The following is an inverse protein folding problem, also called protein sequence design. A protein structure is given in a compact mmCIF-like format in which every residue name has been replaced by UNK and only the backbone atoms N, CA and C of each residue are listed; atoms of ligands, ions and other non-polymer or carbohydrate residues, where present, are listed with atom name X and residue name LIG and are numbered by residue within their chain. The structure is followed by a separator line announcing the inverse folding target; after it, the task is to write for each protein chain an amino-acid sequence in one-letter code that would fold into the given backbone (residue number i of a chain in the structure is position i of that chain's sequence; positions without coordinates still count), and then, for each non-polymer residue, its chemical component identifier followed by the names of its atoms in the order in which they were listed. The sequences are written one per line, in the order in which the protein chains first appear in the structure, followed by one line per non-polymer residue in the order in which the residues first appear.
data_IF_061406719614
#
_entry.id   IF_061406719614
#
_cell.length_a   1.000
_cell.length_b   1.000
_cell.length_c   1.000
_cell.angle_alpha   90.00
_cell.angle_beta   90.00
_cell.angle_gamma   90.00
#
_symmetry.space_group_name_H-M   'P 1'
#
loop_
_entity.id
_entity.type
_entity.pdbx_description
1 polymer ?
#
# COMPACT_ATOMS: atom_id res chain seq x y z
N UNK A 1 0.79 -13.05 3.32
CA UNK A 1 -0.52 -13.72 2.73
C UNK A 1 -0.71 -13.51 1.73
N UNK A 2 -0.70 -11.78 0.52
CA UNK A 2 -1.35 -11.80 -0.54
C UNK A 2 -2.68 -10.57 0.47
N UNK A 3 -3.22 -10.61 -0.80
CA UNK A 3 -4.71 -9.53 -1.21
C UNK A 3 -5.48 -10.32 -0.25
N UNK A 4 -6.37 -9.16 0.68
CA UNK A 4 -7.92 -9.66 1.18
C UNK A 4 -8.70 -10.59 0.08
N UNK A 5 -8.50 -10.17 -1.36
CA UNK A 5 -9.21 -10.68 -2.44
C UNK A 5 -9.21 -12.00 -2.69
N UNK A 6 -8.66 -12.27 -2.41
CA UNK A 6 -7.73 -14.37 -2.34
C UNK A 6 -8.34 -15.21 -0.99
N UNK A 7 -9.04 -14.22 0.00
CA UNK A 7 -9.74 -14.79 0.80
C UNK A 7 -10.77 -14.12 1.66
N UNK A 8 -11.43 -13.60 0.24
CA UNK A 8 -13.11 -13.29 0.59
C UNK A 8 -13.54 -15.00 -0.23
N UNK A 9 -14.64 -15.35 0.29
CA UNK A 9 -15.28 -16.55 -0.33
C UNK A 9 -16.67 -16.48 -0.62
N UNK A 10 -17.75 -14.93 -0.56
CA UNK A 10 -18.93 -14.76 -0.77
C UNK A 10 -19.05 -13.45 -0.74
N UNK A 11 -19.94 -12.75 -0.91
CA UNK A 11 -20.44 -11.42 -0.48
C UNK A 11 -22.28 -11.31 -0.80
N UNK A 12 -22.35 -10.62 0.39
CA UNK A 12 -24.13 -10.04 0.11
C UNK A 12 -23.68 -8.63 -0.07
N UNK A 13 -24.38 -8.16 -1.50
CA UNK A 13 -23.89 -6.47 -1.96
C UNK A 13 -25.48 -6.13 -2.42
N UNK A 14 -25.76 -5.13 -1.82
CA UNK A 14 -26.71 -4.34 -2.39
C UNK A 14 -26.82 -3.50 -3.39
N UNK A 15 -27.35 -3.65 -4.37
CA UNK A 15 -26.91 -3.00 -5.66
C UNK A 15 -27.83 -1.65 -5.94
N UNK A 16 -27.80 -0.60 -6.51
CA UNK A 16 -27.77 0.37 -6.71
C UNK A 16 -29.67 0.53 -6.72
N UNK A 17 -30.38 -0.45 -7.36
CA UNK A 17 -31.45 -0.82 -7.49
C UNK A 17 -32.64 -1.11 -6.05
N UNK A 18 -31.76 -1.36 -4.98
CA UNK A 18 -31.83 -1.79 -3.67
C UNK A 18 -32.55 -3.24 -3.56
N UNK A 19 -31.95 -4.23 -5.06
CA UNK A 19 -32.32 -5.24 -5.22
C UNK A 19 -30.42 -5.69 -4.21
N UNK A 20 -30.95 -7.31 -4.17
CA UNK A 20 -29.97 -7.94 -3.22
C UNK A 20 -29.47 -8.81 -4.08
N UNK A 21 -27.77 -8.87 -4.20
CA UNK A 21 -26.77 -9.62 -5.08
C UNK A 21 -26.08 -10.74 -3.80
N UNK A 22 -26.25 -12.30 -3.69
CA UNK A 22 -25.59 -12.83 -3.21
C UNK A 22 -24.67 -14.02 -3.61
N UNK A 23 -23.35 -13.76 -3.68
CA UNK A 23 -22.35 -14.44 -4.72
C UNK A 23 -21.20 -14.82 -3.65
N UNK A 24 -20.75 -16.18 -4.49
CA UNK A 24 -19.45 -17.01 -4.35
C UNK A 24 -18.52 -16.86 -4.87
N UNK A 25 -17.32 -17.40 -4.44
CA UNK A 25 -16.28 -17.85 -4.88
C UNK A 25 -16.23 -18.48 -6.24
N UNK A 26 -15.97 -17.88 -7.33
CA UNK A 26 -16.46 -19.39 -8.30
C UNK A 26 -17.50 -18.60 -9.20
N UNK A 27 -18.72 -17.92 -8.78
CA UNK A 27 -19.75 -17.47 -9.64
C UNK A 27 -19.59 -16.61 -11.07
N UNK A 28 -19.48 -16.77 -11.72
CA UNK A 28 -18.78 -15.79 -12.82
C UNK A 28 -19.75 -14.84 -13.75
N UNK A 29 -18.73 -13.54 -13.53
CA UNK A 29 -20.10 -12.76 -14.50
C UNK A 29 -20.01 -13.18 -15.77
N UNK A 30 -21.25 -12.83 -16.00
CA UNK A 30 -21.67 -12.87 -17.26
C UNK A 30 -21.81 -11.91 -18.39
N UNK A 31 -21.67 -10.60 -18.24
CA UNK A 31 -22.05 -9.65 -19.23
C UNK A 31 -20.52 -8.97 -19.54
N UNK A 32 -19.44 -9.11 -19.33
CA UNK A 32 -18.19 -8.69 -19.40
C UNK A 32 -16.67 -9.45 -19.84
N UNK A 33 -16.39 -8.94 -21.01
CA UNK A 33 -15.27 -10.35 -21.52
C UNK A 33 -14.26 -9.53 -21.98
N UNK A 34 -13.78 -8.05 -21.47
CA UNK A 34 -12.79 -7.31 -21.38
C UNK A 34 -11.76 -7.62 -20.71
N UNK A 35 -10.66 -7.67 -21.25
CA UNK A 35 -9.47 -7.88 -20.32
C UNK A 35 -8.27 -6.57 -20.34
N UNK A 36 -7.99 -6.28 -19.45
CA UNK A 36 -7.25 -5.29 -18.30
C UNK A 36 -6.06 -5.86 -17.97
N UNK A 37 -4.37 -5.66 -18.81
CA UNK A 37 -3.51 -6.11 -18.06
C UNK A 37 -3.34 -5.74 -16.67
N UNK A 38 -2.68 -6.79 -15.84
CA UNK A 38 -2.75 -6.18 -14.31
C UNK A 38 -1.16 -5.62 -14.31
N UNK A 39 -0.69 -4.58 -13.99
CA UNK A 39 0.91 -3.92 -13.69
C UNK A 39 1.54 -5.56 -12.77
N UNK A 40 2.58 -6.01 -13.04
CA UNK A 40 3.59 -6.74 -12.35
C UNK A 40 4.37 -6.38 -11.15
N UNK A 41 3.01 -5.98 -10.06
CA UNK A 41 3.48 -5.73 -8.63
C UNK A 41 2.48 -7.19 -7.89
N UNK A 42 2.65 -6.87 -6.47
CA UNK A 42 2.33 -7.78 -5.55
C UNK A 42 0.97 -7.43 -5.57
N UNK A 43 0.47 -6.02 -4.73
CA UNK A 43 -0.69 -5.10 -4.89
C UNK A 43 -0.89 -4.25 -6.01
N UNK A 44 -2.49 -4.04 -6.31
CA UNK A 44 -2.71 -3.39 -6.83
C UNK A 44 -3.99 -3.68 -7.19
N UNK A 45 -5.15 -2.21 -6.14
CA UNK A 45 -6.08 -1.68 -6.61
C UNK A 45 -7.01 -0.45 -7.39
N UNK A 46 -5.54 -0.31 -7.82
CA UNK A 46 -6.39 0.79 -9.40
C UNK A 46 -7.16 0.34 -10.50
N UNK A 47 -8.65 1.01 -10.22
CA UNK A 47 -9.44 0.15 -11.19
C UNK A 47 -10.40 -1.00 -10.58
N UNK A 48 -10.99 -1.13 -11.49
CA UNK A 48 -11.52 -2.83 -11.16
C UNK A 48 -10.59 -3.87 -12.13
N UNK A 49 -10.68 -5.12 -11.59
CA UNK A 49 -10.62 -6.29 -12.18
C UNK A 49 -11.18 -6.63 -13.57
N UNK A 50 -10.80 -6.25 -14.57
CA UNK A 50 -11.38 -6.93 -15.59
C UNK A 50 -10.51 -7.63 -16.11
N UNK A 51 -11.29 -9.65 -16.57
CA UNK A 51 -10.49 -10.56 -17.23
C UNK A 51 -11.74 -11.03 -18.01
N UNK A 52 -11.74 -12.03 -18.60
CA UNK A 52 -12.41 -13.06 -19.19
C UNK A 52 -12.76 -14.44 -17.73
N UNK A 53 -13.83 -14.57 -17.56
CA UNK A 53 -14.00 -15.24 -16.76
C UNK A 53 -14.30 -14.61 -15.31
N UNK A 54 -13.67 -14.02 -14.56
CA UNK A 54 -13.88 -13.49 -13.44
C UNK A 54 -15.19 -13.95 -12.70
N UNK A 55 -15.01 -13.70 -11.49
CA UNK A 55 -16.33 -13.96 -10.71
C UNK A 55 -16.49 -12.49 -9.88
N UNK A 56 -17.73 -12.73 -9.62
CA UNK A 56 -18.35 -11.33 -8.83
C UNK A 56 -17.22 -10.95 -7.78
N UNK A 57 -16.51 -11.53 -7.10
CA UNK A 57 -15.73 -11.41 -6.10
C UNK A 57 -14.40 -10.60 -6.48
N UNK A 58 -14.36 -10.71 -7.48
CA UNK A 58 -13.01 -10.13 -8.23
C UNK A 58 -13.36 -8.95 -8.42
N UNK A 59 -14.84 -8.86 -9.14
CA UNK A 59 -15.22 -7.50 -9.60
C UNK A 59 -15.30 -6.52 -8.55
N UNK A 60 -15.99 -7.09 -7.07
CA UNK A 60 -16.10 -6.28 -6.36
C UNK A 60 -15.23 -6.01 -5.69
N UNK A 61 -14.39 -7.04 -5.39
CA UNK A 61 -13.26 -6.18 -4.29
C UNK A 61 -12.30 -5.23 -5.06
N UNK A 62 -11.97 -4.21 -4.29
CA UNK A 62 -11.47 -2.90 -5.14
C UNK A 62 -12.45 -1.99 -6.19
N UNK A 63 -13.24 -2.23 -5.90
CA UNK A 63 -14.67 -1.23 -6.36
C UNK A 63 -14.94 -0.16 -5.68
N UNK A 64 -14.07 0.12 -4.64
CA UNK A 64 -14.69 1.20 -3.69
C UNK A 64 -15.93 2.06 -3.48
N UNK A 65 -16.82 0.76 -3.40
CA UNK A 65 -18.40 1.12 -3.52
C UNK A 65 -18.72 2.06 -4.62
N UNK A 66 -18.55 1.90 -5.72
CA UNK A 66 -19.15 2.11 -6.81
C UNK A 66 -19.93 1.23 -7.58
N UNK A 67 -20.19 0.27 -7.42
CA UNK A 67 -20.81 -0.77 -8.16
C UNK A 67 -22.20 -1.97 -7.01
N UNK A 68 -21.65 -1.72 -6.14
CA UNK A 68 -23.07 -1.82 -5.00
C UNK A 68 -22.35 -1.51 -3.57
N UNK A 69 -22.81 -2.13 -2.24
CA UNK A 69 -22.65 -1.65 -1.27
C UNK A 69 -22.84 -3.06 -0.73
N UNK A 70 -21.47 -3.56 -0.32
CA UNK A 70 -21.58 -4.69 0.35
C UNK A 70 -21.45 -4.79 1.86
N UNK A 71 -22.28 -5.64 2.31
CA UNK A 71 -23.39 -5.81 3.11
C UNK A 71 -22.64 -7.06 4.40
N UNK A 72 -22.12 -8.18 3.89
CA UNK A 72 -21.74 -8.97 4.46
C UNK A 72 -20.98 -9.50 3.80
N UNK A 73 -19.50 -10.20 4.23
CA UNK A 73 -18.24 -10.74 3.16
C UNK A 73 -17.97 -11.99 4.34
N UNK A 74 -18.20 -13.27 3.96
CA UNK A 74 -17.78 -14.79 3.90
C UNK A 74 -16.28 -14.44 3.51
N UNK A 75 -15.12 -14.57 4.60
CA UNK A 75 -13.66 -14.49 4.80
C UNK A 75 -13.15 -15.92 4.69
N UNK A 76 -12.27 -16.67 4.16
CA UNK A 76 -11.62 -17.74 4.58
C UNK A 76 -10.49 -17.05 6.01
N UNK A 77 -10.51 -18.36 6.66
CA UNK A 77 -9.16 -17.85 8.05
C UNK A 77 -8.23 -18.82 7.81
N UNK A 78 -7.06 -18.22 8.04
CA UNK A 78 -5.96 -18.97 8.27
C UNK A 78 -5.69 -19.23 9.53
N UNK A 79 -5.28 -20.44 9.90
CA UNK A 79 -4.41 -20.57 11.28
C UNK A 79 -3.45 -19.68 11.41
N UNK A 80 -3.70 -19.45 13.42
CA UNK A 80 -2.98 -18.82 13.89
C UNK A 80 -1.57 -19.33 14.19
N UNK A 81 -0.59 -18.61 13.45
CA UNK A 81 0.82 -19.39 13.77
C UNK A 81 1.07 -19.48 15.10
N UNK A 82 1.87 -20.82 15.16
CA UNK A 82 2.27 -21.04 16.63
C UNK A 82 3.20 -20.26 17.34
N UNK A 83 4.14 -20.45 16.42
CA UNK A 83 5.32 -19.49 16.62
C UNK A 83 5.95 -18.24 15.95
N UNK A 84 6.20 -17.03 15.88
CA UNK A 84 6.49 -15.80 15.32
C UNK A 84 7.48 -15.22 15.99
N UNK A 85 9.07 -15.03 15.40
CA UNK A 85 9.85 -14.31 15.83
C UNK A 85 9.80 -12.46 15.16
N UNK A 86 9.76 -11.77 15.56
CA UNK A 86 10.11 -10.86 15.17
C UNK A 86 10.77 -9.72 15.53
N UNK A 87 11.44 -9.04 14.72
CA UNK A 87 12.41 -8.05 14.85
C UNK A 87 12.70 -6.70 14.39
N UNK A 88 13.23 -5.63 14.75
CA UNK A 88 13.65 -4.34 14.49
C UNK A 88 15.15 -4.42 14.15
N UNK A 89 15.30 -4.26 12.92
CA UNK A 89 17.30 -4.29 12.43
C UNK A 89 17.45 -2.88 12.49
N UNK A 90 18.46 -2.41 12.37
CA UNK A 90 18.41 -0.83 12.45
C UNK A 90 20.14 -1.03 11.63
N UNK A 91 20.15 -0.19 10.76
CA UNK A 91 21.15 -0.05 9.59
C UNK A 91 21.69 1.27 9.67
N UNK A 92 23.00 2.04 9.54
CA UNK A 92 23.40 3.07 9.55
C UNK A 92 23.37 3.86 8.22
N UNK A 93 22.63 3.21 7.08
CA UNK A 93 22.12 4.22 5.90
C UNK A 93 21.23 3.25 5.31
N UNK A 94 20.42 3.73 4.27
CA UNK A 94 19.37 2.67 3.00
C UNK A 94 20.30 1.92 2.75
N UNK A 95 21.60 1.80 2.10
CA UNK A 95 21.75 0.54 1.48
C UNK A 95 22.26 -0.97 1.84
N UNK A 96 22.79 -0.45 3.29
CA UNK A 96 23.45 -2.10 3.56
C UNK A 96 21.52 -2.66 4.04
N UNK A 97 20.26 -1.25 4.05
CA UNK A 97 19.43 -2.42 4.54
C UNK A 97 18.28 -2.93 3.58
N UNK A 98 18.77 -2.22 2.04
CA UNK A 98 18.26 -2.97 1.01
C UNK A 98 18.98 -3.97 0.47
N UNK A 99 20.19 -4.10 0.74
CA UNK A 99 20.86 -5.42 0.68
C UNK A 99 20.20 -6.65 1.69
N UNK A 100 20.09 -6.50 2.81
CA UNK A 100 19.72 -7.03 3.42
C UNK A 100 17.72 -7.70 2.84
N UNK A 101 17.29 -6.73 2.44
CA UNK A 101 15.60 -6.86 1.89
C UNK A 101 15.93 -7.94 0.41
N UNK A 102 17.12 -7.72 -0.06
CA UNK A 102 16.82 -8.58 -1.19
C UNK A 102 17.68 -9.95 -0.48
N UNK A 103 18.57 -9.75 0.15
CA UNK A 103 18.95 -11.23 0.78
C UNK A 103 17.95 -12.07 1.34
N UNK A 104 17.03 -11.34 2.26
CA UNK A 104 15.88 -11.87 3.09
C UNK A 104 14.88 -11.95 2.24
N UNK A 105 14.48 -11.63 1.46
CA UNK A 105 13.31 -12.01 1.10
C UNK A 105 12.66 -12.96 0.88
N UNK A 106 13.03 -14.38 0.43
CA UNK A 106 13.36 -15.41 0.24
C UNK A 106 13.82 -16.80 1.32
N UNK A 107 13.81 -16.08 2.64
CA UNK A 107 13.96 -16.59 3.57
C UNK A 107 12.89 -17.49 3.99
N UNK A 108 12.58 -18.40 4.42
CA UNK A 108 11.26 -19.57 4.59
C UNK A 108 10.78 -18.89 5.54
N UNK A 109 9.49 -18.52 5.98
CA UNK A 109 8.59 -18.58 6.70
C UNK A 109 8.83 -16.66 7.14
N UNK A 110 9.23 -16.05 6.46
CA UNK A 110 9.29 -14.60 6.48
C UNK A 110 8.02 -13.98 5.79
N UNK A 111 7.44 -13.54 7.07
CA UNK A 111 5.92 -12.90 6.16
C UNK A 111 6.17 -11.47 6.33
N UNK A 112 6.40 -11.08 7.03
CA UNK A 112 6.77 -9.23 6.55
C UNK A 112 8.10 -8.44 6.86
N UNK A 113 8.34 -7.81 5.90
CA UNK A 113 9.25 -6.90 5.52
C UNK A 113 9.03 -5.23 5.98
N UNK A 114 9.14 -4.36 7.34
CA UNK A 114 8.44 -3.22 6.93
C UNK A 114 9.83 -2.14 7.05
N UNK A 115 10.04 -0.90 5.65
CA UNK A 115 11.18 -0.11 5.70
C UNK A 115 10.80 1.42 6.65
N UNK A 116 11.61 1.61 7.07
CA UNK A 116 11.71 2.94 7.96
C UNK A 116 13.41 3.75 7.54
N UNK A 117 12.37 4.73 6.69
CA UNK A 117 14.27 6.01 6.67
C UNK A 117 14.96 6.64 7.93
N UNK A 118 15.43 7.40 7.71
CA UNK A 118 16.39 7.85 8.88
C UNK A 118 15.17 9.00 9.44
N UNK A 119 14.19 9.66 8.59
CA UNK A 119 13.90 10.53 8.73
C UNK A 119 12.23 10.16 9.41
N UNK A 120 12.15 9.12 9.20
CA UNK A 120 10.81 8.13 9.88
C UNK A 120 11.24 7.68 11.18
N UNK A 121 12.71 7.22 11.13
CA UNK A 121 13.20 6.93 12.43
C UNK A 121 13.23 8.06 13.48
N UNK A 122 13.98 9.24 12.98
CA UNK A 122 13.63 10.77 13.88
C UNK A 122 12.10 11.34 14.58
N UNK A 123 11.31 10.79 13.62
CA UNK A 123 9.92 11.41 14.26
C UNK A 123 9.80 10.41 15.10
N UNK A 124 9.89 8.67 15.08
CA UNK A 124 9.67 7.74 16.08
C UNK A 124 10.78 7.72 17.67
N UNK A 125 11.93 8.42 17.05
CA UNK A 125 12.57 9.07 18.74
C UNK A 125 11.81 9.80 18.94
N UNK A 126 10.61 10.84 19.68
CA UNK A 126 10.23 11.48 20.14
C UNK A 126 9.13 10.08 20.79
N UNK A 127 8.96 9.08 20.80
CA UNK A 127 8.15 8.63 21.56
C UNK A 127 8.68 6.89 22.05
N UNK A 128 10.14 6.72 21.08
CA UNK A 128 11.52 5.46 21.09
C UNK A 128 12.52 6.07 21.28
N UNK A 129 12.66 6.66 22.29
CA UNK A 129 14.34 7.19 22.46
C UNK A 129 15.40 6.36 22.78
N UNK A 130 15.40 5.21 22.77
CA UNK A 130 15.39 3.97 22.57
C UNK A 130 16.35 3.69 21.50
N UNK A 131 15.81 4.25 20.39
CA UNK A 131 16.54 3.83 18.89
C UNK A 131 17.97 4.60 19.01
N UNK A 132 18.79 3.19 18.40
CA UNK A 132 19.94 3.87 18.16
C UNK A 132 20.37 5.37 17.56
N UNK A 133 21.11 6.19 18.13
CA UNK A 133 20.98 7.16 17.47
C UNK A 133 22.13 7.53 15.66
N UNK A 134 22.93 6.34 15.81
CA UNK A 134 23.46 6.23 14.44
C UNK A 134 22.51 5.77 13.13
N UNK A 135 21.47 4.92 13.74
CA UNK A 135 20.54 4.26 12.89
C UNK A 135 20.05 5.33 11.40
N UNK A 136 20.37 5.04 10.26
CA UNK A 136 19.94 5.57 9.72
C UNK A 136 18.84 5.17 8.23
N UNK A 137 18.40 3.50 8.63
CA UNK A 137 17.13 3.25 8.28
C UNK A 137 17.00 2.14 9.18
N UNK A 138 15.97 1.45 9.19
CA UNK A 138 15.53 0.00 9.55
C UNK A 138 14.40 -0.45 9.19
N UNK A 139 14.40 -2.18 9.32
CA UNK A 139 14.08 -3.19 9.28
C UNK A 139 12.97 -3.60 10.17
N UNK A 140 11.62 -3.58 10.07
CA UNK A 140 10.86 -4.29 10.83
C UNK A 140 10.52 -5.73 10.16
N UNK A 141 10.69 -7.04 10.60
CA UNK A 141 10.15 -8.17 10.77
C UNK A 141 9.42 -8.95 11.23
N UNK A 142 9.09 -9.77 10.54
CA UNK A 142 8.40 -11.46 11.24
C UNK A 142 8.52 -12.14 10.21
N UNK A 143 9.37 -13.57 11.21
CA UNK A 143 9.26 -14.82 10.48
C UNK A 143 8.51 -16.03 11.44
N UNK A 144 7.48 -16.88 10.77
CA UNK A 144 7.02 -17.94 11.13
C UNK A 144 8.05 -19.57 11.50
N UNK A 145 7.99 -19.97 12.64
CA UNK A 145 9.22 -20.54 13.05
C UNK A 145 10.63 -20.31 13.18
N UNK A 146 10.70 -18.94 13.19
CA UNK A 146 11.93 -17.86 12.93
C UNK A 146 12.98 -18.73 14.43
N UNK A 147 14.28 -18.77 13.37
CA UNK A 147 16.02 -19.05 14.06
C UNK A 147 16.46 -17.42 14.45
N UNK A 148 16.36 -17.64 16.19
CA UNK A 148 16.57 -16.07 17.04
C UNK A 148 18.25 -15.89 16.33
N UNK A 149 19.27 -17.34 16.67
CA UNK A 149 20.54 -17.53 16.24
C UNK A 149 21.12 -17.00 14.99
N UNK A 150 19.86 -17.31 13.72
CA UNK A 150 19.84 -17.25 12.26
C UNK A 150 20.09 -15.01 12.75
N UNK A 151 19.34 -14.87 13.31
CA UNK A 151 18.93 -13.05 12.87
C UNK A 151 20.54 -12.61 13.77
N UNK A 152 21.15 -13.38 14.99
CA UNK A 152 21.93 -12.40 15.88
C UNK A 152 23.06 -12.74 15.17
N UNK A 153 23.58 -13.71 14.22
CA UNK A 153 24.65 -13.52 13.49
C UNK A 153 24.63 -13.06 11.93
N UNK A 154 23.24 -12.23 11.88
CA UNK A 154 22.92 -11.48 10.28
C UNK A 154 22.48 -9.66 10.90
N UNK A 155 22.21 -9.86 11.70
CA UNK A 155 21.66 -8.37 12.25
C UNK A 155 22.92 -7.88 12.75
N UNK A 156 22.99 -6.17 12.80
CA UNK A 156 24.06 -5.40 13.45
C UNK A 156 23.72 -5.99 15.37
N UNK A 157 24.06 -5.48 15.90
CA UNK A 157 24.12 -5.62 17.44
C UNK A 157 23.15 -5.44 17.96
N UNK A 158 22.90 -3.48 17.63
CA UNK A 158 21.71 -2.83 18.39
C UNK A 158 20.49 -3.13 17.73
N UNK A 159 20.12 -4.37 17.17
CA UNK A 159 18.96 -4.72 16.65
C UNK A 159 18.38 -5.70 17.88
N UNK A 160 16.96 -5.07 17.38
CA UNK A 160 15.58 -5.87 18.58
C UNK A 160 15.34 -7.05 18.35
N UNK A 161 15.04 -8.11 18.86
CA UNK A 161 14.27 -9.32 18.54
C UNK A 161 13.53 -9.53 19.82
N UNK A 162 12.42 -10.03 19.59
CA UNK A 162 11.43 -10.96 20.46
C UNK A 162 10.72 -11.97 20.22
N UNK A 163 10.67 -12.99 20.88
CA UNK A 163 10.13 -14.25 21.00
C UNK A 163 9.03 -13.89 21.64
N UNK A 164 8.97 -13.10 22.78
CA UNK A 164 7.29 -13.46 23.60
C UNK A 164 6.27 -12.82 22.77
N UNK A 165 5.04 -13.01 23.17
CA UNK A 165 4.06 -12.37 22.75
C UNK A 165 3.96 -10.66 23.38
N UNK A 166 4.60 -10.30 24.42
CA UNK A 166 4.55 -8.76 25.05
C UNK A 166 5.42 -8.55 23.94
N UNK A 167 6.58 -8.53 23.77
CA UNK A 167 7.69 -7.82 23.25
C UNK A 167 6.87 -7.56 21.26
N UNK A 168 6.58 -8.71 20.92
CA UNK A 168 5.56 -8.48 19.53
C UNK A 168 4.94 -7.31 19.94
N UNK A 169 4.09 -7.51 20.82
CA UNK A 169 2.69 -6.16 20.84
C UNK A 169 3.81 -4.87 20.83
N UNK A 170 4.83 -4.54 21.45
CA UNK A 170 5.94 -3.57 21.38
C UNK A 170 5.92 -3.33 20.08
N UNK A 171 6.73 -4.31 19.68
CA UNK A 171 6.80 -3.69 18.20
C UNK A 171 5.21 -3.49 17.09
N UNK A 172 4.46 -4.15 17.31
CA UNK A 172 3.51 -3.68 16.34
C UNK A 172 3.28 -2.48 16.98
N UNK A 173 3.26 -1.91 18.33
CA UNK A 173 3.14 -0.47 18.96
C UNK A 173 3.97 0.34 18.06
N UNK A 174 5.25 -0.03 17.91
CA UNK A 174 6.32 0.87 17.30
C UNK A 174 5.85 0.95 15.35
N UNK A 175 5.61 -0.23 14.76
CA UNK A 175 5.05 0.16 13.69
C UNK A 175 3.59 0.55 13.10
N UNK A 176 2.82 1.07 14.32
CA UNK A 176 1.75 1.79 14.22
C UNK A 176 1.98 3.36 14.32
N UNK A 177 2.98 3.40 15.89
CA UNK A 177 3.62 4.71 16.00
C UNK A 177 3.76 5.68 14.58
N UNK A 178 4.21 5.56 13.62
CA UNK A 178 5.22 6.63 12.77
C UNK A 178 3.45 6.55 12.11
N UNK A 179 2.57 6.04 11.16
CA UNK A 179 1.42 6.76 11.07
C UNK A 179 0.44 7.50 11.95
N UNK A 180 0.42 7.24 13.07
CA UNK A 180 -0.16 8.37 13.89
C UNK A 180 0.64 9.42 13.93
N UNK A 181 1.93 9.47 14.33
CA UNK A 181 2.58 10.64 14.59
C UNK A 181 2.42 11.64 13.20
N UNK A 182 2.38 11.00 11.89
CA UNK A 182 2.50 11.04 11.02
C UNK A 182 1.13 12.17 10.56
N UNK A 183 -0.02 11.58 11.04
CA UNK A 183 -1.72 12.25 11.22
C UNK A 183 -1.49 12.89 11.83
N UNK A 184 -0.64 13.23 12.93
CA UNK A 184 -1.18 14.13 13.97
C UNK A 184 -0.13 15.51 13.64
N UNK A 185 0.64 15.19 13.17
CA UNK A 185 1.76 16.21 12.29
C UNK A 185 1.52 16.90 11.45
N UNK A 186 0.30 16.38 10.33
CA UNK A 186 -1.05 16.78 9.37
C UNK A 186 -1.73 17.30 9.83
N UNK A 187 -2.36 17.07 11.21
CA UNK A 187 -3.52 17.50 11.44
C UNK A 187 -3.09 19.04 11.95
N UNK A 188 -1.67 19.14 12.96
CA UNK A 188 -1.21 20.42 13.52
C UNK A 188 -0.92 21.44 12.41
N UNK A 189 -0.90 20.88 11.24
CA UNK A 189 0.18 21.66 10.84
C UNK A 189 -1.11 22.78 9.06
N UNK A 190 -2.37 21.65 9.98
CA UNK A 190 -3.22 22.34 8.81
C UNK A 190 -3.58 21.87 7.65
N UNK A 191 -2.58 21.21 6.79
CA UNK A 191 -2.66 20.40 5.32
C UNK A 191 -3.40 18.84 5.32
N UNK A 192 -3.31 19.21 4.13
CA UNK A 192 -3.94 18.03 3.36
C UNK A 192 -2.59 16.76 3.60
N UNK A 193 -3.17 15.84 4.16
CA UNK A 193 -2.15 14.25 3.61
C UNK A 193 -1.80 14.47 2.47
N UNK A 194 -0.32 14.39 2.17
CA UNK A 194 0.21 14.35 0.86
C UNK A 194 0.89 13.21 1.02
N UNK A 195 0.49 11.47 0.60
CA UNK A 195 1.05 10.65 0.50
C UNK A 195 1.07 10.10 -0.71
N UNK A 196 1.50 8.97 -0.77
CA UNK A 196 1.82 7.93 -2.08
C UNK A 196 1.25 7.11 -1.48
N UNK A 197 0.75 5.77 -2.51
CA UNK A 197 0.53 4.21 -2.36
C UNK A 197 0.41 3.63 -3.72
N UNK A 198 1.82 3.88 -4.27
CA UNK A 198 2.18 2.91 -5.25
C UNK A 198 2.99 2.13 -5.00
N UNK A 199 2.97 1.08 -5.54
CA UNK A 199 3.91 -0.24 -6.07
C UNK A 199 4.24 -0.43 -7.28
N UNK A 200 5.48 -1.14 -7.41
CA UNK A 200 6.79 -1.17 -8.48
C UNK A 200 6.79 -2.43 -8.44
N UNK A 201 7.27 -3.20 -9.70
CA UNK A 201 7.95 -4.70 -9.70
C UNK A 201 9.02 -5.14 -8.85
N UNK A 202 8.80 -5.67 -8.25
CA UNK A 202 10.06 -5.88 -7.04
C UNK A 202 11.26 -5.53 -7.22
N UNK A 203 11.99 -6.00 -8.58
CA UNK A 203 13.05 -5.82 -9.23
C UNK A 203 13.60 -4.25 -9.59
N UNK A 204 12.55 -3.50 -9.55
CA UNK A 204 12.48 -1.85 -9.26
C UNK A 204 12.23 -1.30 -8.28
N UNK A 205 11.73 -1.98 -6.91
CA UNK A 205 12.17 -1.44 -5.60
C UNK A 205 12.82 -0.60 -5.33
N UNK A 206 14.26 -1.30 -5.24
CA UNK A 206 15.07 0.16 -5.24
C UNK A 206 15.45 1.24 -5.95
N UNK A 207 15.24 0.93 -7.13
CA UNK A 207 15.14 2.02 -8.37
C UNK A 207 14.16 2.96 -7.99
N UNK A 208 13.17 2.49 -7.76
CA UNK A 208 11.65 3.78 -6.99
C UNK A 208 12.33 4.34 -5.74
N UNK A 209 13.10 3.38 -4.62
CA UNK A 209 13.48 4.67 -3.34
C UNK A 209 14.27 5.50 -3.73
N UNK A 210 14.99 5.19 -4.40
CA UNK A 210 16.18 6.08 -5.41
C UNK A 210 15.97 7.51 -5.64
N UNK A 211 15.06 7.12 -6.34
CA UNK A 211 14.09 8.18 -7.04
C UNK A 211 13.40 9.12 -6.44
N UNK A 212 12.82 8.78 -5.44
CA UNK A 212 12.21 9.38 -4.34
C UNK A 212 13.04 10.04 -3.66
N UNK A 213 13.78 9.47 -2.91
CA UNK A 213 15.08 10.75 -2.55
C UNK A 213 15.55 11.69 -3.41
N UNK A 214 16.10 11.38 -4.69
CA UNK A 214 16.59 12.34 -5.43
C UNK A 214 15.78 13.14 -5.56
N UNK A 215 14.26 12.87 -6.04
CA UNK A 215 13.39 13.99 -6.17
C UNK A 215 13.32 15.25 -4.90
N UNK A 216 12.76 13.99 -4.01
CA UNK A 216 12.59 15.10 -2.83
C UNK A 216 13.46 16.41 -2.63
N UNK A 217 15.02 15.42 -2.66
CA UNK A 217 16.35 16.39 -2.68
C UNK A 217 16.16 17.67 -2.90
N UNK A 218 15.92 17.44 -4.68
CA UNK A 218 16.56 18.62 -5.64
C UNK A 218 15.09 19.20 -6.01
N UNK A 219 13.79 19.64 -4.80
CA UNK A 219 12.85 19.83 -4.67
C UNK A 219 12.86 20.50 -3.11
N UNK A 220 14.01 20.50 -2.80
CA UNK A 220 14.56 21.27 -1.48
C UNK A 220 13.44 20.72 -0.43
N UNK A 221 12.21 19.33 -0.54
CA UNK A 221 11.32 19.11 -0.02
C UNK A 221 12.34 18.33 1.23
N UNK A 222 12.34 18.79 2.81
CA UNK A 222 12.89 17.69 3.68
C UNK A 222 12.19 17.25 4.63
N UNK A 223 10.69 18.53 5.18
CA UNK A 223 9.69 17.73 5.45
C UNK A 223 9.12 16.11 4.71
N UNK A 224 9.78 15.01 5.12
CA UNK A 224 8.95 13.59 4.65
C UNK A 224 9.39 13.01 5.46
N UNK A 225 8.70 11.61 5.45
CA UNK A 225 9.23 10.37 6.10
C UNK A 225 8.83 9.10 4.91
N UNK A 226 9.65 8.37 4.27
CA UNK A 226 9.48 6.89 3.99
C UNK A 226 9.39 5.62 4.54
N UNK A 227 8.41 5.36 4.48
CA UNK A 227 7.96 3.73 5.29
C UNK A 227 7.34 2.87 4.70
N UNK A 228 7.32 1.51 4.86
CA UNK A 228 5.82 0.42 4.18
C UNK A 228 6.44 -0.32 3.90
N UNK A 229 5.77 -1.24 2.98
CA UNK A 229 6.09 -2.24 2.81
C UNK A 229 7.25 -2.88 1.89
N UNK A 230 8.55 -2.85 1.98
CA UNK A 230 9.54 -2.40 1.12
C UNK A 230 9.70 -4.44 0.54
N UNK A 231 9.12 -5.69 1.75
CA UNK A 231 8.92 -6.34 0.92
C UNK A 231 8.30 -7.01 -0.30
N UNK A 232 7.45 -5.89 -0.71
CA UNK A 232 6.71 -5.98 -2.35
C UNK A 232 6.48 -4.96 -2.87
N UNK A 233 7.86 -4.06 -2.74
CA UNK A 233 8.26 -2.93 -3.49
C UNK A 233 7.29 -2.03 -3.64
N UNK A 234 6.22 -1.98 -1.93
CA UNK A 234 5.05 -0.88 -2.06
C UNK A 234 5.97 0.13 -0.92
N UNK A 235 6.03 1.19 -0.70
CA UNK A 235 6.74 2.28 -0.02
C UNK A 235 5.99 3.64 -0.20
N UNK A 236 5.31 4.28 1.09
CA UNK A 236 4.78 4.88 1.69
C UNK A 236 5.57 6.31 1.17
N UNK A 237 5.77 7.58 0.81
CA UNK A 237 6.23 9.09 1.21
C UNK A 237 5.16 9.53 1.40
N UNK A 238 5.16 9.94 2.21
CA UNK A 238 4.91 11.07 3.50
C UNK A 238 5.38 12.32 3.77
N UNK A 239 4.38 14.00 2.82
CA UNK A 239 5.11 14.79 2.60
C UNK A 239 4.09 15.63 3.90
N UNK A 240 5.11 16.02 4.85
CA UNK A 240 4.74 16.78 5.89
C UNK A 240 4.72 18.40 5.73
N UNK A 241 4.16 18.80 4.79
CA UNK A 241 3.89 20.25 4.04
C UNK A 241 3.75 21.08 5.17
N UNK A 242 4.53 22.47 5.25
CA UNK A 242 4.61 23.33 6.48
C UNK A 242 4.43 24.44 5.59
N UNK A 243 4.07 25.14 4.69
CA UNK A 243 4.03 26.03 4.29
C UNK A 243 3.05 25.68 2.81
N UNK A 244 2.30 26.67 2.24
CA UNK A 244 1.27 26.46 1.04
C UNK A 244 2.38 26.54 -0.33
N UNK A 245 4.00 27.02 -0.50
CA UNK A 245 5.15 26.89 -1.38
C UNK A 245 5.51 25.21 -1.36
N UNK A 246 5.70 24.57 -0.29
CA UNK A 246 6.02 23.39 -0.04
C UNK A 246 4.52 22.18 -0.17
N UNK A 247 3.67 22.83 0.08
CA UNK A 247 2.39 21.89 -0.58
C UNK A 247 1.91 21.88 -1.95
N UNK A 248 1.81 23.03 -2.38
CA UNK A 248 2.03 22.75 -3.71
C UNK A 248 2.93 22.04 -4.49
N UNK A 249 3.92 22.27 -4.23
CA UNK A 249 5.40 21.71 -4.79
C UNK A 249 5.70 20.12 -4.47
N UNK A 250 4.79 19.88 -3.14
CA UNK A 250 4.47 18.33 -2.85
C UNK A 250 3.49 17.90 -4.00
N UNK A 251 2.31 18.49 -4.16
CA UNK A 251 1.28 17.66 -4.86
C UNK A 251 1.74 17.68 -6.35
N UNK A 252 3.09 18.56 -7.01
CA UNK A 252 3.64 17.78 -7.93
C UNK A 252 4.04 16.43 -7.66
N UNK A 253 4.65 17.25 -7.30
CA UNK A 253 5.75 15.42 -6.97
C UNK A 253 5.06 14.60 -7.03
N UNK A 254 4.25 14.40 -6.19
CA UNK A 254 3.35 12.93 -6.23
C UNK A 254 3.55 12.48 -7.01
N UNK A 255 2.47 13.29 -7.96
CA UNK A 255 2.16 13.38 -9.68
C UNK A 255 3.25 12.94 -10.35
N UNK A 256 4.48 13.30 -9.97
CA UNK A 256 5.95 12.82 -11.07
C UNK A 256 6.44 11.43 -10.02
N UNK A 257 6.15 10.90 -9.31
CA UNK A 257 6.51 9.54 -8.32
C UNK A 257 5.36 8.70 -8.89
N UNK A 258 3.80 9.31 -9.41
CA UNK A 258 3.15 8.11 -10.08
C UNK A 258 3.24 7.90 -11.22
N UNK A 259 3.47 8.67 -11.94
CA UNK A 259 3.90 8.56 -13.53
C UNK A 259 5.19 7.90 -13.68
N UNK A 260 6.64 8.01 -12.87
CA UNK A 260 7.49 7.20 -12.86
C UNK A 260 7.20 5.98 -12.46
N UNK A 261 6.42 5.83 -11.42
CA UNK A 261 5.64 4.13 -11.14
C UNK A 261 5.28 3.43 -12.54
N UNK A 262 4.49 4.15 -12.86
CA UNK A 262 4.24 3.59 -13.77
C UNK A 262 4.95 2.94 -15.15
N UNK A 263 5.72 4.25 -15.39
CA UNK A 263 7.03 3.51 -16.79
C UNK A 263 7.43 2.15 -15.86
N UNK A 264 8.07 2.32 -14.64
CA UNK A 264 8.66 1.32 -14.26
C UNK A 264 7.50 -0.52 -14.11
N UNK A 265 6.38 -0.01 -14.64
CA UNK A 265 5.48 -1.25 -14.87
C UNK A 265 4.47 -1.14 -13.56
N UNK A 266 4.77 -0.04 -12.51
CA UNK A 266 4.01 -0.06 -11.34
C UNK A 266 2.37 -0.08 -11.67
N UNK A 267 1.88 0.52 -10.37
CA UNK A 267 0.43 0.70 -10.34
C UNK A 267 0.30 1.86 -9.15
N UNK A 268 -0.64 3.13 -9.43
CA UNK A 268 -0.86 3.83 -8.83
C UNK A 268 -1.47 3.82 -7.59
N UNK A 269 -2.11 2.85 -7.30
CA UNK A 269 -2.93 2.48 -6.13
C UNK A 269 -2.50 1.20 -5.60
N UNK A 270 -1.86 0.74 -4.55
CA UNK A 270 -1.88 -0.77 -4.11
C UNK A 270 -2.39 -1.45 -3.44
N UNK A 271 -2.97 -0.30 -2.27
CA UNK A 271 -3.47 -0.97 -0.99
C UNK A 271 -4.96 -0.11 -1.13
N UNK A 272 -5.18 1.28 -1.43
CA UNK A 272 -5.68 2.33 -0.53
C UNK A 272 -6.93 2.91 -1.22
N UNK A 273 -6.80 2.20 -2.55
CA UNK A 273 -7.64 2.86 -3.83
C UNK A 273 -7.70 4.39 -3.95
N UNK A 274 -8.12 4.63 -5.21
CA UNK A 274 -7.94 5.98 -5.72
C UNK A 274 -8.73 7.16 -4.83
N UNK A 275 -10.03 6.58 -4.44
CA UNK A 275 -10.91 7.50 -3.93
C UNK A 275 -11.30 8.34 -4.60
N UNK A 276 -11.94 9.75 -4.45
CA UNK A 276 -12.15 11.23 -5.40
C UNK A 276 -10.88 12.03 -5.32
N UNK A 277 -9.48 11.76 -4.30
CA UNK A 277 -8.40 12.74 -4.50
C UNK A 277 -7.61 12.09 -5.86
N UNK A 278 -7.17 10.58 -5.51
CA UNK A 278 -6.47 9.81 -6.45
C UNK A 278 -7.28 9.89 -8.11
N UNK A 279 -8.85 10.08 -7.92
CA UNK A 279 -9.19 9.43 -9.04
C UNK A 279 -8.51 9.51 -10.84
N UNK A 280 -7.92 10.83 -11.05
CA UNK A 280 -7.17 11.29 -11.87
C UNK A 280 -5.53 10.53 -12.00
N UNK A 281 -5.44 9.90 -11.34
CA UNK A 281 -4.28 8.72 -11.33
C UNK A 281 -4.51 7.76 -12.16
N UNK A 282 -5.68 7.39 -12.16
CA UNK A 282 -6.10 6.19 -13.07
C UNK A 282 -6.28 6.58 -14.66
N UNK A 283 -5.95 7.18 -15.31
CA UNK A 283 -5.62 7.68 -16.36
C UNK A 283 -4.12 8.01 -16.41
N UNK A 284 -3.49 7.56 -15.89
CA UNK A 284 -1.98 7.72 -15.90
C UNK A 284 -1.05 5.77 -16.26
N UNK A 285 -2.40 5.24 -15.49
CA UNK A 285 -2.04 3.91 -15.68
C UNK A 285 -2.72 3.00 -17.31
N UNK A 286 -4.06 3.21 -17.22
CA UNK A 286 -4.89 2.99 -18.24
C UNK A 286 -5.33 4.03 -19.50
N UNK A 287 -5.14 3.32 -20.38
CA UNK A 287 -5.62 3.28 -21.64
C UNK A 287 -7.23 4.28 -21.68
N UNK A 288 -7.65 5.07 -22.54
CA UNK A 288 -8.71 6.07 -22.51
C UNK A 288 -10.23 4.72 -22.52
N UNK A 289 -9.38 3.45 -23.35
CA UNK A 289 -10.29 2.39 -24.11
C UNK A 289 -10.74 1.53 -22.69
N UNK A 290 -9.66 1.18 -22.26
CA UNK A 290 -9.25 0.75 -20.82
C UNK A 290 -10.50 1.13 -19.40
N UNK A 291 -10.34 2.17 -19.59
CA UNK A 291 -11.31 3.01 -18.82
C UNK A 291 -12.69 3.13 -19.46
N UNK A 292 -12.43 3.30 -20.21
CA UNK A 292 -14.46 3.40 -20.84
C UNK A 292 -14.55 1.41 -20.71
N UNK A 293 -14.28 0.42 -20.53
CA UNK A 293 -14.31 -0.78 -20.31
C UNK A 293 -14.81 -0.75 -18.79
N UNK A 294 -14.24 0.05 -17.81
CA UNK A 294 -14.34 -0.09 -16.35
C UNK A 294 -15.57 0.70 -16.20
N UNK A 295 -16.35 2.02 -17.25
CA UNK A 295 -17.26 2.72 -16.97
C UNK A 295 -18.88 2.09 -17.27
N UNK A 296 -18.66 1.07 -18.50
CA UNK A 296 -19.91 0.00 -19.03
C UNK A 296 -19.99 -0.75 -17.76
N UNK A 297 -18.99 -1.23 -17.43
CA UNK A 297 -19.08 -2.21 -16.44
C UNK A 297 -19.94 -1.28 -15.17
N UNK A 298 -19.44 -0.10 -14.60
CA UNK A 298 -19.70 0.81 -13.48
C UNK A 298 -21.54 1.04 -14.49
N UNK A 299 -21.87 1.52 -15.77
CA UNK A 299 -22.71 1.71 -16.22
C UNK A 299 -24.08 0.06 -16.50
N UNK A 300 -23.42 -0.25 -16.32
CA UNK A 300 -24.32 -1.64 -16.27
C UNK A 300 -25.05 -2.12 -15.03
N UNK A 301 -24.11 -1.77 -13.78
CA UNK A 301 -25.10 -2.21 -12.41
C UNK A 301 -25.06 -0.74 -11.75
N UNK A 302 -25.00 0.44 -12.39
CA UNK A 302 -25.60 2.03 -11.63
C UNK A 302 -25.64 2.63 -13.00
N UNK A 303 -26.94 2.53 -13.43
CA UNK A 303 -26.90 2.79 -14.73
C UNK A 303 -27.24 4.38 -14.22
N UNK A 304 -27.22 5.05 -13.56
CA UNK A 304 -27.79 6.85 -12.80
C UNK A 304 -26.53 7.14 -12.05
N UNK A 305 -25.23 6.19 -12.46
CA UNK A 305 -24.13 7.01 -11.64
C UNK A 305 -24.19 7.51 -9.94
N UNK A 306 -25.20 6.51 -9.48
CA UNK A 306 -25.54 6.87 -7.69
C UNK A 306 -24.67 6.69 -6.82
N UNK A 307 -24.26 5.76 -7.06
CA UNK A 307 -22.69 5.12 -6.06
C UNK A 307 -21.83 5.81 -6.02
N UNK A 308 -21.62 6.30 -4.97
CA UNK A 308 -19.82 6.43 -4.83
C UNK A 308 -19.49 7.71 -5.77
N UNK A 309 -20.27 8.86 -6.06
CA UNK A 309 -20.01 9.53 -7.41
C UNK A 309 -18.74 10.32 -7.11
N UNK A 310 -18.13 10.46 -8.22
CA UNK A 310 -16.02 10.99 -8.12
C UNK A 310 -15.49 10.21 -7.81
N UNK A 311 -15.50 8.70 -7.06
CA UNK A 311 -14.93 8.37 -6.50
C UNK A 311 -14.38 6.60 -8.04
N UNK A 312 -13.22 7.02 -8.15
CA UNK A 312 -12.07 6.23 -9.21
C UNK A 312 -12.39 7.03 -10.48
N UNK A 313 -13.74 7.24 -11.14
CA UNK A 313 -13.85 7.89 -12.01
C UNK A 313 -14.33 9.88 -11.88
N UNK A 314 -13.34 10.73 -12.32
CA UNK A 314 -13.72 11.98 -11.73
C UNK A 314 -15.22 12.37 -12.37
N UNK A 315 -16.14 12.87 -11.83
CA UNK A 315 -17.13 14.02 -12.52
C UNK A 315 -16.57 14.88 -13.76
N UNK A 316 -17.01 14.38 -14.83
CA UNK A 316 -16.74 15.29 -15.86
C UNK A 316 -17.37 16.44 -15.38
N UNK A 317 -16.84 18.07 -15.54
CA UNK A 317 -17.29 19.43 -15.40
C UNK A 317 -18.55 19.23 -16.02
N UNK A 318 -19.74 20.02 -15.44
CA UNK A 318 -20.92 20.09 -15.95
C UNK A 318 -20.67 21.44 -16.88
#
# INVERSE_FOLDING_TARGET
YGSTRKHVLGLRVVLMDGSVLEVKRGDKVDFDDSEIPLSNTTKNTAGYLLRPGMDWIDLFAGSEGTLGIVVDAQLRLLPKPADVLAGVVFFTNNEPALDAVDAWRNIPGLRMIEFFDAKSLALLRERHPEIPFQAGAALLIEQENGDIDFWADHAPEDSWFAASDQDRERFRRFRHALPEQVNDTVRRRGFLKLNTDLAVPIARGREMLLYYQVRLLEQAIDNYVIFGHIGDAHLHVNILANSDAEFKSGQKLLLEFAKHAVELGGTVSAEHGLGKRKAHLLELQYTPSQIESMKAVKRRLDPWWLLNQGNMFPLSPC
#
